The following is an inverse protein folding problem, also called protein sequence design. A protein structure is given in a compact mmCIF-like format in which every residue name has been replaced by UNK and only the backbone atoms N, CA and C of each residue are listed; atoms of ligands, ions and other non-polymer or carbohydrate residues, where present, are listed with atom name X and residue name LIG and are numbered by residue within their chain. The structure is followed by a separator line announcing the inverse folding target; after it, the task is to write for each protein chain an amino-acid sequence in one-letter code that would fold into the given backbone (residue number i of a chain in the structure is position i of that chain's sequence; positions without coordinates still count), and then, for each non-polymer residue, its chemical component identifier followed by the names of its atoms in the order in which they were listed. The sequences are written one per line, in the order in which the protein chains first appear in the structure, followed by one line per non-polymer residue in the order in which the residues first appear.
data_IF_105560208775
#
_entry.id   IF_105560208775
#
_cell.length_a   1.000
_cell.length_b   1.000
_cell.length_c   1.000
_cell.angle_alpha   90.00
_cell.angle_beta   90.00
_cell.angle_gamma   90.00
#
_symmetry.space_group_name_H-M   'P 1'
#
loop_
_entity.id
_entity.type
_entity.pdbx_description
1 polymer ?
#
# COMPACT_ATOMS: atom_id res chain seq x y z
N UNK A 1 -4.73 26.58 13.07
CA UNK A 1 -4.67 25.23 12.23
C UNK A 1 -3.61 25.04 10.97
N UNK A 2 -3.20 24.02 10.85
CA UNK A 2 -2.26 23.79 9.63
C UNK A 2 -2.74 23.85 8.52
N UNK A 3 -2.18 25.00 7.50
CA UNK A 3 -3.10 24.57 5.77
C UNK A 3 -3.59 23.12 5.45
N UNK A 4 -2.59 22.25 5.66
CA UNK A 4 -3.25 20.81 5.62
C UNK A 4 -4.16 20.44 6.05
N UNK A 5 -4.67 20.87 7.71
CA UNK A 5 -5.50 20.23 8.50
C UNK A 5 -7.16 21.03 7.68
N UNK A 6 -7.12 22.63 7.14
CA UNK A 6 -8.24 22.73 6.66
C UNK A 6 -8.53 22.08 5.37
N UNK A 7 -7.32 21.86 4.35
CA UNK A 7 -7.46 21.32 3.13
C UNK A 7 -8.50 19.67 3.43
N UNK A 8 -8.07 18.77 4.45
CA UNK A 8 -8.64 17.73 4.66
C UNK A 8 -9.75 17.90 5.28
N UNK A 9 -10.34 18.74 6.04
CA UNK A 9 -11.61 19.25 5.95
C UNK A 9 -12.68 19.03 5.00
N UNK A 10 -12.12 19.99 4.29
CA UNK A 10 -13.08 20.44 3.01
C UNK A 10 -13.01 19.02 1.86
N UNK A 11 -12.12 18.34 1.95
CA UNK A 11 -12.69 17.56 1.06
C UNK A 11 -13.46 16.47 2.06
N UNK A 12 -13.43 16.18 3.18
CA UNK A 12 -14.55 15.32 4.17
C UNK A 12 -15.59 15.70 4.01
N UNK A 13 -15.98 17.42 3.63
CA UNK A 13 -16.85 18.23 3.93
C UNK A 13 -17.73 17.97 2.41
N UNK A 14 -17.02 17.37 1.50
CA UNK A 14 -17.00 17.50 0.31
C UNK A 14 -17.52 15.96 -0.69
N UNK A 15 -16.86 15.28 0.08
CA UNK A 15 -17.45 13.88 0.27
C UNK A 15 -18.45 13.74 0.77
N UNK A 16 -18.78 13.86 1.70
CA UNK A 16 -20.15 14.06 2.79
C UNK A 16 -20.76 14.21 1.75
N UNK A 17 -21.24 15.43 1.40
CA UNK A 17 -22.25 16.66 0.38
C UNK A 17 -22.34 16.03 -0.89
N UNK A 18 -21.43 15.28 -1.39
CA UNK A 18 -21.79 14.57 -2.73
C UNK A 18 -22.14 13.00 -2.47
N UNK A 19 -21.87 12.40 -1.25
CA UNK A 19 -22.30 11.34 -0.96
C UNK A 19 -23.77 11.29 -0.89
N UNK A 20 -24.38 12.15 -0.35
CA UNK A 20 -25.43 12.46 -0.05
C UNK A 20 -26.47 12.73 -0.96
N UNK A 21 -26.02 13.61 -2.10
CA UNK A 21 -26.79 13.62 -2.80
C UNK A 21 -26.65 12.82 -4.19
N UNK A 22 -25.89 11.52 -3.74
CA UNK A 22 -25.50 10.34 -5.28
C UNK A 22 -24.69 10.73 -6.50
N UNK A 23 -23.86 12.20 -6.10
CA UNK A 23 -23.13 12.32 -7.37
C UNK A 23 -21.57 11.72 -7.15
N UNK A 24 -21.83 10.42 -7.77
CA UNK A 24 -20.50 9.65 -7.83
C UNK A 24 -19.35 10.60 -8.43
N UNK A 25 -20.06 11.11 -9.47
CA UNK A 25 -18.60 12.07 -10.19
C UNK A 25 -18.18 13.02 -9.50
N UNK A 26 -18.84 14.01 -8.91
CA UNK A 26 -18.00 14.74 -7.98
C UNK A 26 -17.01 14.16 -6.70
N UNK A 27 -17.89 13.14 -6.50
CA UNK A 27 -17.25 12.66 -5.18
C UNK A 27 -16.02 12.46 -5.80
N UNK A 28 -15.38 11.42 -7.01
CA UNK A 28 -14.58 11.10 -7.52
C UNK A 28 -13.58 11.94 -8.20
N UNK A 29 -13.92 13.61 -8.70
CA UNK A 29 -13.53 14.23 -8.90
C UNK A 29 -12.75 15.07 -7.72
N UNK A 30 -13.77 14.82 -6.69
CA UNK A 30 -13.07 15.78 -5.48
C UNK A 30 -11.55 14.70 -5.14
N UNK A 31 -11.66 13.63 -4.92
CA UNK A 31 -10.47 12.78 -4.85
C UNK A 31 -9.58 13.47 -5.29
N UNK A 32 -9.59 13.10 -6.84
CA UNK A 32 -8.69 13.45 -8.06
C UNK A 32 -7.97 15.02 -7.53
N UNK A 33 -8.64 15.75 -7.38
CA UNK A 33 -8.45 17.30 -7.28
C UNK A 33 -7.51 17.38 -6.02
N UNK A 34 -7.39 16.70 -5.36
CA UNK A 34 -7.37 16.50 -4.02
C UNK A 34 -5.32 16.49 -3.35
N UNK A 35 -4.58 18.01 -4.09
CA UNK A 35 -3.23 17.51 -4.37
C UNK A 35 -2.28 16.64 -3.41
N UNK A 36 -2.76 16.71 -2.37
CA UNK A 36 -2.21 16.34 -0.92
C UNK A 36 -2.70 14.70 -0.46
N UNK A 37 -3.40 14.15 -1.35
CA UNK A 37 -3.70 13.09 -1.29
C UNK A 37 -2.04 12.10 -2.45
N UNK A 38 -1.71 12.95 -3.21
CA UNK A 38 -0.66 12.53 -4.11
C UNK A 38 0.65 12.14 -3.49
N UNK A 39 0.56 12.55 -1.95
CA UNK A 39 1.50 12.14 -1.44
C UNK A 39 1.67 12.27 0.25
N UNK A 40 0.77 11.28 0.82
CA UNK A 40 0.44 10.83 2.04
C UNK A 40 1.74 10.30 2.68
N UNK A 41 2.82 11.19 3.19
CA UNK A 41 3.25 10.12 4.47
C UNK A 41 2.83 9.25 5.14
N UNK A 42 3.46 8.21 5.16
CA UNK A 42 3.50 6.90 5.86
C UNK A 42 4.03 7.26 7.23
N UNK A 43 4.08 6.54 8.12
CA UNK A 43 4.29 6.56 9.49
C UNK A 43 5.69 5.22 9.37
N UNK A 44 6.16 5.07 10.35
CA UNK A 44 7.57 3.96 10.69
C UNK A 44 6.62 2.71 10.57
N UNK A 45 7.00 1.44 9.94
CA UNK A 45 6.79 -0.05 9.39
C UNK A 45 6.04 -0.57 10.52
N UNK A 46 5.16 -1.20 10.66
CA UNK A 46 4.63 -2.24 11.46
C UNK A 46 5.29 -3.31 11.17
N UNK A 47 6.39 -4.05 12.27
CA UNK A 47 7.03 -5.12 11.98
C UNK A 47 6.36 -6.24 12.21
N UNK A 48 6.89 -7.13 11.21
CA UNK A 48 6.27 -8.92 10.44
C UNK A 48 7.54 -9.73 10.62
N UNK A 49 7.20 -10.70 11.28
CA UNK A 49 7.95 -11.80 11.18
C UNK A 49 7.99 -12.21 9.81
N UNK A 50 9.48 -12.19 9.86
CA UNK A 50 9.98 -12.50 8.33
C UNK A 50 9.69 -13.62 7.62
N UNK A 51 9.67 -14.52 8.38
CA UNK A 51 8.95 -16.14 7.50
C UNK A 51 7.79 -15.95 7.03
N UNK A 52 7.03 -14.65 7.27
CA UNK A 52 5.50 -14.57 7.41
C UNK A 52 5.72 -13.64 5.63
N UNK A 53 6.14 -12.93 5.66
CA UNK A 53 6.87 -11.76 4.64
C UNK A 53 7.35 -12.63 3.56
N UNK A 54 8.38 -13.60 3.98
CA UNK A 54 8.34 -14.79 2.47
C UNK A 54 7.35 -15.80 2.31
N UNK A 55 6.84 -16.05 3.05
CA UNK A 55 5.37 -16.60 2.26
C UNK A 55 4.82 -15.73 1.96
N UNK A 56 4.54 -14.85 1.96
CA UNK A 56 3.53 -13.77 1.32
C UNK A 56 4.27 -13.50 -0.23
N UNK A 57 5.41 -12.80 -0.36
CA UNK A 57 6.42 -12.15 -1.60
C UNK A 57 6.21 -13.35 -2.30
N UNK A 58 6.87 -14.80 -1.58
CA UNK A 58 6.95 -15.73 -2.73
C UNK A 58 5.56 -16.20 -3.44
N UNK A 59 4.39 -16.00 -2.62
CA UNK A 59 3.21 -15.94 -3.01
C UNK A 59 2.33 -14.72 -4.79
N UNK A 60 3.48 -13.82 -4.71
CA UNK A 60 3.11 -12.63 -5.22
C UNK A 60 3.98 -12.16 -6.60
N UNK A 61 3.67 -11.99 -7.28
CA UNK A 61 4.05 -11.75 -8.56
C UNK A 61 5.19 -10.10 -7.99
N UNK A 62 6.20 -10.48 -8.63
CA UNK A 62 6.87 -9.34 -8.36
C UNK A 62 7.80 -8.64 -9.80
N UNK A 63 8.22 -7.47 -9.68
CA UNK A 63 9.51 -6.74 -10.66
C UNK A 63 10.47 -6.38 -10.09
N UNK A 64 11.69 -7.04 -10.26
CA UNK A 64 12.84 -7.11 -9.61
C UNK A 64 14.16 -6.25 -10.26
N UNK A 65 14.15 -5.16 -10.49
CA UNK A 65 15.26 -4.06 -11.08
C UNK A 65 14.84 -4.82 -12.81
N UNK A 66 13.30 -4.26 -13.10
CA UNK A 66 13.03 -4.82 -14.50
C UNK A 66 12.83 -6.23 -14.74
N UNK A 67 13.14 -7.27 -13.61
CA UNK A 67 12.96 -8.68 -13.97
C UNK A 67 11.65 -8.80 -14.01
N UNK A 68 10.38 -9.77 -14.41
CA UNK A 68 9.58 -10.03 -13.30
C UNK A 68 9.90 -11.56 -13.00
N UNK A 69 8.90 -11.38 -12.00
CA UNK A 69 8.88 -12.71 -11.03
C UNK A 69 8.06 -13.68 -11.30
N UNK A 70 7.94 -14.80 -11.28
CA UNK A 70 7.13 -16.20 -11.20
C UNK A 70 6.62 -17.22 -9.74
N UNK A 71 5.42 -16.17 -9.51
CA UNK A 71 5.34 -16.76 -7.91
C UNK A 71 5.45 -18.19 -7.66
N UNK A 72 6.03 -18.76 -6.17
CA UNK A 72 6.30 -20.32 -6.19
C UNK A 72 7.64 -20.49 -7.28
N UNK A 73 8.00 -19.85 -8.10
CA UNK A 73 9.44 -20.78 -8.97
C UNK A 73 10.31 -20.55 -8.39
N UNK A 74 11.18 -21.90 -8.48
CA UNK A 74 12.45 -21.76 -7.56
C UNK A 74 13.65 -21.20 -8.59
N UNK A 75 13.16 -20.89 -9.61
CA UNK A 75 14.24 -20.33 -10.18
C UNK A 75 13.97 -18.57 -10.72
N UNK A 76 12.80 -18.01 -11.44
CA UNK A 76 12.96 -16.40 -11.08
C UNK A 76 11.81 -16.39 -10.28
N UNK A 77 11.64 -17.13 -8.86
CA UNK A 77 11.00 -16.75 -7.69
C UNK A 77 11.19 -15.13 -7.15
N UNK A 78 10.51 -14.48 -6.61
CA UNK A 78 10.81 -13.60 -5.60
C UNK A 78 12.00 -13.65 -4.81
N UNK A 79 11.53 -14.77 -3.88
CA UNK A 79 12.87 -14.48 -2.72
C UNK A 79 14.47 -15.00 -3.20
N UNK A 80 14.59 -16.28 -4.38
CA UNK A 80 15.53 -16.09 -5.04
C UNK A 80 16.31 -15.05 -6.05
N UNK A 81 15.56 -13.92 -6.44
CA UNK A 81 15.95 -13.09 -6.95
C UNK A 81 16.69 -12.12 -6.18
N UNK A 82 15.75 -11.58 -5.24
CA UNK A 82 15.92 -10.66 -4.07
C UNK A 82 17.12 -11.00 -3.29
N UNK A 83 17.29 -12.26 -2.67
CA UNK A 83 18.59 -12.82 -2.70
C UNK A 83 19.72 -12.16 -3.23
N UNK A 84 19.55 -13.55 -4.61
CA UNK A 84 20.95 -13.26 -5.66
C UNK A 84 21.28 -11.61 -5.83
N UNK A 85 20.16 -10.44 -6.05
CA UNK A 85 20.55 -9.38 -6.13
C UNK A 85 21.16 -8.48 -4.81
N UNK A 86 20.90 -9.08 -3.73
CA UNK A 86 21.94 -8.57 -2.60
C UNK A 86 23.05 -8.79 -2.37
N UNK A 87 23.47 -10.18 -2.75
CA UNK A 87 25.06 -10.88 -2.60
C UNK A 87 25.36 -10.32 -4.08
N UNK A 88 24.93 -9.89 -4.61
CA UNK A 88 25.55 -9.58 -6.47
C UNK A 88 26.07 -7.75 -6.26
N UNK A 89 25.18 -7.28 -5.50
CA UNK A 89 25.37 -5.36 -5.53
C UNK A 89 26.30 -5.04 -4.01
N UNK A 90 26.17 -6.60 -2.94
CA UNK A 90 27.43 -6.08 -2.23
C UNK A 90 28.43 -6.55 -2.65
N UNK A 91 28.67 -7.20 -3.54
CA UNK A 91 30.08 -8.38 -3.71
C UNK A 91 30.87 -7.18 -4.88
N UNK A 92 29.87 -6.91 -6.39
CA UNK A 92 30.49 -6.02 -7.36
C UNK A 92 30.68 -4.43 -6.94
N UNK A 93 30.25 -3.91 -5.84
CA UNK A 93 30.25 -2.65 -4.77
C UNK A 93 31.30 -2.56 -4.23
N UNK A 94 31.89 -3.61 -3.14
CA UNK A 94 32.53 -3.85 -2.14
C UNK A 94 32.14 -3.62 -0.82
N UNK A 95 30.55 -3.53 -1.07
CA UNK A 95 29.76 -2.96 0.40
C UNK A 95 30.18 -3.64 1.42
N UNK A 96 30.23 -3.01 2.37
CA UNK A 96 30.39 -3.40 3.62
C UNK A 96 29.57 -3.67 4.53
N UNK A 97 28.01 -4.25 3.92
CA UNK A 97 26.86 -4.52 4.08
C UNK A 97 26.80 -6.49 4.39
N UNK A 98 25.57 -6.77 5.37
CA UNK A 98 25.56 -7.80 5.24
C UNK A 98 24.20 -8.84 3.81
N UNK A 99 24.36 -8.76 3.27
CA UNK A 99 23.43 -9.29 2.43
C UNK A 99 22.37 -9.83 2.16
N UNK A 100 21.98 -10.79 3.65
CA UNK A 100 21.40 -11.40 4.76
C UNK A 100 20.12 -10.25 5.35
N UNK A 101 20.86 -9.40 5.88
CA UNK A 101 20.09 -8.42 6.49
C UNK A 101 19.31 -7.49 5.49
N UNK A 102 20.22 -7.18 4.41
CA UNK A 102 19.53 -6.22 3.15
C UNK A 102 17.92 -7.29 2.58
N UNK A 103 18.08 -8.38 2.51
CA UNK A 103 17.09 -8.98 2.06
C UNK A 103 16.25 -9.38 2.87
N UNK A 104 16.60 -9.51 4.13
CA UNK A 104 15.15 -9.34 5.18
C UNK A 104 14.67 -7.88 5.62
N UNK A 105 15.00 -6.65 5.01
CA UNK A 105 14.65 -5.37 5.12
C UNK A 105 13.72 -5.42 4.13
N UNK A 106 14.40 -5.51 2.50
CA UNK A 106 13.60 -5.95 1.11
C UNK A 106 12.34 -6.80 1.37
N UNK A 107 12.13 -7.93 1.73
CA UNK A 107 11.26 -8.62 1.65
C UNK A 107 10.44 -8.44 3.01
N UNK A 108 10.53 -8.02 3.95
CA UNK A 108 10.12 -7.21 4.66
C UNK A 108 8.58 -5.66 4.61
N UNK A 109 9.43 -5.32 3.48
CA UNK A 109 8.66 -4.29 3.73
C UNK A 109 8.35 -4.47 1.49
N UNK A 110 8.29 -5.20 0.76
CA UNK A 110 7.55 -5.92 0.01
C UNK A 110 6.13 -6.48 0.03
N UNK A 111 5.84 -6.45 1.43
CA UNK A 111 5.20 -7.23 1.96
C UNK A 111 3.61 -6.14 1.52
N UNK A 112 2.79 -6.57 0.77
CA UNK A 112 1.84 -5.77 0.29
C UNK A 112 0.79 -5.53 1.75
N UNK A 113 0.47 -6.67 2.62
CA UNK A 113 -0.10 -6.58 3.84
C UNK A 113 0.11 -5.50 4.85
N UNK A 114 1.01 -5.21 4.38
CA UNK A 114 1.79 -4.38 5.70
C UNK A 114 1.82 -2.79 5.15
N UNK A 115 2.49 -2.82 3.89
CA UNK A 115 1.75 -1.60 3.08
C UNK A 115 0.49 -1.25 2.97
N UNK A 116 -0.18 -1.76 3.12
CA UNK A 116 -1.90 -2.51 2.87
C UNK A 116 -2.59 -1.51 4.52
N UNK A 117 -1.69 -1.99 5.56
CA UNK A 117 -2.03 -1.86 7.12
C UNK A 117 -1.64 -0.67 7.50
N UNK A 118 -0.35 -0.02 7.16
CA UNK A 118 0.19 1.24 7.30
C UNK A 118 -0.77 2.44 6.06
N UNK A 119 -0.62 2.21 5.32
CA UNK A 119 -1.57 3.08 4.22
C UNK A 119 -3.12 3.16 4.78
N UNK A 120 -3.74 1.89 5.06
CA UNK A 120 -5.19 1.93 5.96
C UNK A 120 -5.19 2.98 7.04
N UNK A 121 -4.31 2.75 8.04
CA UNK A 121 -4.14 3.77 9.14
C UNK A 121 -4.34 5.05 8.88
N UNK A 122 -3.24 5.74 8.11
CA UNK A 122 -3.47 6.94 7.67
C UNK A 122 -4.28 7.61 6.98
N UNK A 123 -4.98 6.77 5.85
CA UNK A 123 -6.06 7.09 5.02
C UNK A 123 -7.25 7.23 5.46
N UNK A 124 -7.57 6.39 6.44
CA UNK A 124 -8.49 6.56 7.58
C UNK A 124 -8.77 7.59 7.75
N UNK A 125 -7.92 8.30 8.58
CA UNK A 125 -7.95 9.98 9.01
C UNK A 125 -7.87 10.83 8.10
N UNK A 126 -7.38 10.47 6.55
CA UNK A 126 -7.75 11.56 5.84
C UNK A 126 -8.73 11.66 5.36
N UNK A 127 -9.31 10.87 4.30
CA UNK A 127 -10.14 10.63 3.73
C UNK A 127 -11.94 10.44 4.92
N UNK A 128 -11.98 10.49 5.87
CA UNK A 128 -12.95 10.36 6.93
C UNK A 128 -13.56 11.41 6.39
N UNK A 129 -15.44 10.54 6.24
CA UNK A 129 -16.59 11.64 5.82
C UNK A 129 -17.72 10.77 6.32
N UNK A 130 -18.20 11.76 7.24
CA UNK A 130 -19.82 11.48 8.37
C UNK A 130 -20.40 9.97 8.17
N UNK A 131 -20.26 10.17 6.31
CA UNK A 131 -21.23 9.06 5.98
C UNK A 131 -20.70 7.92 5.09
N UNK A 132 -19.50 7.83 5.32
CA UNK A 132 -18.34 6.46 4.64
C UNK A 132 -17.01 6.20 5.25
N UNK A 133 -17.50 5.18 4.81
CA UNK A 133 -16.19 4.63 5.64
C UNK A 133 -15.09 3.55 5.17
N UNK A 134 -13.79 3.88 5.13
CA UNK A 134 -12.61 3.64 4.71
C UNK A 134 -12.86 1.57 4.30
N UNK A 135 -12.54 0.93 3.63
CA UNK A 135 -12.53 -0.57 3.53
C UNK A 135 -11.11 -0.62 2.33
N UNK A 136 -10.39 -2.05 2.72
CA UNK A 136 -9.58 -2.56 1.61
C UNK A 136 -10.80 -3.37 1.25
N UNK A 137 -10.01 -3.82 -0.11
CA UNK A 137 -10.97 -4.47 -1.18
C UNK A 137 -9.93 -5.54 -1.40
N UNK A 138 -9.81 -6.43 -1.06
CA UNK A 138 -9.19 -7.74 -0.98
C UNK A 138 -9.58 -8.33 -2.27
N UNK A 139 -10.62 -7.90 -2.98
CA UNK A 139 -11.01 -8.45 -4.51
C UNK A 139 -10.17 -7.61 -5.33
N UNK A 140 -9.02 -7.84 -5.70
CA UNK A 140 -8.19 -7.30 -6.51
C UNK A 140 -8.18 -9.03 -7.35
N UNK A 141 -8.79 -9.68 -7.19
CA UNK A 141 -8.47 -10.95 -7.78
C UNK A 141 -8.78 -11.23 -9.34
N UNK A 142 -8.84 -10.01 -9.91
CA UNK A 142 -8.18 -9.95 -11.63
C UNK A 142 -7.01 -9.34 -11.59
N UNK A 143 -6.25 -8.26 -10.77
CA UNK A 143 -5.71 -7.71 -11.27
C UNK A 143 -4.41 -7.36 -9.80
N UNK A 144 -3.25 -8.59 -9.20
CA UNK A 144 -2.62 -7.75 -8.62
C UNK A 144 -1.68 -7.51 -8.87
N UNK A 145 -1.81 -6.01 -9.40
CA UNK A 145 -0.29 -5.19 -9.55
C UNK A 145 0.86 -5.31 -9.36
N UNK A 146 1.63 -5.78 -9.99
CA UNK A 146 2.84 -6.77 -9.01
C UNK A 146 3.50 -5.45 -8.32
N UNK A 147 4.53 -6.00 -7.23
CA UNK A 147 5.30 -4.97 -6.44
C UNK A 147 6.51 -5.04 -7.24
N UNK A 148 7.09 -4.06 -7.47
CA UNK A 148 8.05 -3.60 -8.06
C UNK A 148 8.91 -2.79 -7.29
N UNK A 149 10.31 -3.33 -7.43
CA UNK A 149 11.87 -3.00 -6.55
C UNK A 149 12.58 -3.22 -7.47
N UNK A 150 13.38 -1.83 -7.08
CA UNK A 150 14.74 -1.63 -7.51
C UNK A 150 15.78 -1.10 -7.29
N UNK A 151 16.87 -1.89 -6.62
CA UNK A 151 18.24 -2.10 -5.84
C UNK A 151 18.97 -1.40 -6.53
N UNK A 152 20.00 -0.32 -6.43
CA UNK A 152 20.75 0.24 -6.71
C UNK A 152 22.02 0.81 -5.87
N UNK A 153 23.38 0.83 -6.20
CA UNK A 153 24.21 1.60 -5.57
C UNK A 153 24.65 2.88 -6.13
N UNK A 154 24.43 3.75 -5.36
CA UNK A 154 24.88 4.88 -5.85
C UNK A 154 25.67 5.74 -4.44
N UNK A 155 27.14 6.47 -4.81
CA UNK A 155 27.87 6.60 -3.93
C UNK A 155 28.75 6.41 -3.36
N UNK A 156 28.94 4.89 -3.17
CA UNK A 156 29.05 4.09 -2.32
C UNK A 156 28.01 3.02 -1.38
N UNK A 157 26.95 3.70 -1.42
CA UNK A 157 26.30 3.15 -0.61
C UNK A 157 24.77 2.61 -1.27
N UNK A 158 24.21 1.80 -1.07
CA UNK A 158 23.32 1.23 -1.56
C UNK A 158 21.65 1.71 -0.80
N UNK A 159 20.77 1.90 -2.06
CA UNK A 159 19.58 2.27 -2.23
C UNK A 159 18.43 1.12 -2.64
N UNK A 160 17.45 1.24 -2.20
CA UNK A 160 16.18 0.98 -2.82
C UNK A 160 15.02 1.62 -2.80
N UNK A 161 14.62 1.03 -3.81
CA UNK A 161 13.17 1.86 -3.91
C UNK A 161 12.21 0.79 -4.84
N UNK A 162 10.66 0.84 -3.62
CA UNK A 162 9.89 -0.10 -3.56
C UNK A 162 8.82 0.30 -3.30
N UNK A 163 8.00 0.27 -4.65
CA UNK A 163 6.76 0.13 -4.97
C UNK A 163 5.60 -1.42 -5.16
N UNK A 164 4.56 -0.93 -3.63
CA UNK A 164 3.32 -1.57 -3.61
C UNK A 164 2.11 -0.93 -4.14
N UNK A 165 1.26 -1.65 -4.55
CA UNK A 165 -0.17 -1.02 -4.57
C UNK A 165 -1.06 -1.94 -3.90
N UNK A 166 -2.36 -1.46 -3.74
CA UNK A 166 -3.23 -1.81 -2.82
C UNK A 166 -4.79 -1.27 -3.88
N UNK A 167 -5.40 -1.79 -3.53
CA UNK A 167 -6.89 -1.64 -3.87
C UNK A 167 -7.81 -1.00 -2.14
N UNK A 168 -8.68 0.10 -2.63
CA UNK A 168 -9.18 0.85 -1.34
C UNK A 168 -10.40 1.12 -1.53
N UNK A 169 -11.60 0.56 -1.02
CA UNK A 169 -12.83 1.11 -1.38
C UNK A 169 -13.69 2.63 -0.30
N UNK A 170 -14.46 3.28 -0.82
CA UNK A 170 -15.17 4.15 0.49
C UNK A 170 -16.74 3.32 -0.03
N UNK A 171 -17.67 2.77 1.31
CA UNK A 171 -18.63 2.31 1.42
C UNK A 171 -19.69 3.32 2.21
N UNK A 172 -20.80 3.42 2.05
CA UNK A 172 -21.85 3.97 2.95
C UNK A 172 -22.05 3.92 4.25
N UNK A 173 -22.08 4.46 5.28
CA UNK A 173 -22.33 3.79 6.04
C UNK A 173 -23.58 2.92 6.81
N UNK A 174 -24.56 3.44 5.65
CA UNK A 174 -25.37 2.57 5.83
C UNK A 174 -25.63 1.05 5.33
N UNK A 175 -24.82 1.17 4.53
CA UNK A 175 -24.57 -0.39 4.22
C UNK A 175 -24.15 -1.52 5.45
N UNK A 176 -23.26 -0.49 5.93
CA UNK A 176 -22.85 -1.37 7.37
C UNK A 176 -23.48 -1.15 8.46
N UNK A 177 -24.35 -0.51 8.87
CA UNK A 177 -25.44 -0.16 9.55
C UNK A 177 -26.86 -1.60 9.41
N UNK A 178 -26.82 -1.81 7.85
CA UNK A 178 -28.05 -2.79 7.36
C UNK A 178 -27.43 -4.05 7.68
N UNK A 179 -26.55 -4.59 8.27
CA UNK A 179 -26.25 -5.94 9.04
C UNK A 179 -25.03 -6.30 7.95
N UNK A 180 -24.67 -5.35 6.95
CA UNK A 180 -23.66 -6.12 6.07
C UNK A 180 -22.28 -6.33 6.60
N UNK A 181 -21.82 -6.11 8.02
CA UNK A 181 -20.58 -6.48 8.72
C UNK A 181 -20.08 -5.25 9.29
N UNK A 182 -18.78 -5.69 9.65
CA UNK A 182 -18.08 -4.46 10.74
C UNK A 182 -16.79 -3.97 10.00
N UNK A 183 -15.89 -2.87 10.14
CA UNK A 183 -15.08 -3.18 9.52
C UNK A 183 -14.18 -2.88 11.04
N UNK A 184 -13.28 -3.87 10.85
CA UNK A 184 -12.38 -4.14 11.88
C UNK A 184 -10.70 -3.39 11.57
N UNK A 185 -9.93 -3.13 12.60
CA UNK A 185 -9.03 -2.12 12.94
C UNK A 185 -7.98 -2.22 11.84
N UNK A 186 -7.87 -3.34 10.62
CA UNK A 186 -6.76 -3.19 9.34
C UNK A 186 -7.61 -3.11 8.23
N UNK A 187 -9.19 -2.70 8.57
CA UNK A 187 -9.98 -2.61 7.31
C UNK A 187 -10.58 -3.32 6.38
N UNK A 188 -10.82 -4.58 6.96
CA UNK A 188 -11.47 -5.60 6.39
C UNK A 188 -12.72 -5.71 6.82
N UNK A 189 -14.03 -6.36 6.30
CA UNK A 189 -15.02 -6.46 6.67
C UNK A 189 -15.07 -7.78 7.47
N UNK A 190 -15.94 -7.71 8.50
CA UNK A 190 -15.65 -9.14 9.45
C UNK A 190 -17.47 -9.21 10.02
N UNK A 191 -17.55 -9.92 10.16
CA UNK A 191 -18.88 -10.03 10.91
C UNK A 191 -20.26 -10.16 10.39
N UNK A 192 -20.36 -10.34 8.80
CA UNK A 192 -21.00 -10.45 7.81
C UNK A 192 -22.09 -11.39 8.45
N UNK A 193 -23.56 -10.83 8.27
CA UNK A 193 -24.93 -10.99 8.83
C UNK A 193 -25.49 -12.02 7.35
N UNK A 194 -25.47 -11.41 6.14
CA UNK A 194 -25.94 -11.64 4.86
C UNK A 194 -24.98 -11.84 4.02
N UNK A 195 -24.93 -12.97 3.09
CA UNK A 195 -24.22 -13.19 1.94
C UNK A 195 -23.91 -12.30 0.86
N UNK A 196 -25.03 -10.99 1.04
CA UNK A 196 -24.78 -10.30 -0.36
C UNK A 196 -23.52 -9.32 -0.19
N UNK A 197 -22.98 -9.69 -1.35
CA UNK A 197 -21.74 -8.94 -1.13
C UNK A 197 -21.74 -6.76 -0.53
N UNK A 198 -20.80 -6.34 -0.19
CA UNK A 198 -20.89 -5.15 0.06
C UNK A 198 -20.87 -4.32 -0.99
N UNK A 199 -21.26 -3.21 -1.26
CA UNK A 199 -21.29 -2.41 -2.68
C UNK A 199 -20.24 -1.24 -2.22
N UNK A 200 -19.58 -0.86 -2.75
CA UNK A 200 -18.25 -0.27 -2.92
C UNK A 200 -18.83 0.99 -3.71
N UNK A 201 -19.28 2.01 -2.59
CA UNK A 201 -19.36 3.21 -3.72
C UNK A 201 -18.31 3.44 -4.95
N UNK A 202 -16.99 4.04 -3.81
CA UNK A 202 -15.84 4.64 -4.67
C UNK A 202 -14.63 3.55 -4.81
N UNK A 203 -13.94 3.57 -5.14
CA UNK A 203 -12.78 2.14 -5.61
C UNK A 203 -11.90 2.98 -6.01
N UNK A 204 -10.82 2.65 -5.51
CA UNK A 204 -9.72 3.31 -6.01
C UNK A 204 -8.06 2.38 -5.38
N UNK A 205 -7.38 2.73 -5.96
CA UNK A 205 -5.83 2.35 -5.76
C UNK A 205 -4.68 3.28 -4.78
N UNK A 206 -4.11 2.61 -3.84
CA UNK A 206 -2.85 3.34 -3.34
C UNK A 206 -1.34 2.43 -3.52
N UNK A 207 -0.92 3.53 -4.52
CA UNK A 207 0.66 3.20 -4.76
C UNK A 207 1.28 4.10 -3.38
N UNK A 208 2.01 2.69 -2.56
CA UNK A 208 2.36 3.00 -1.85
C UNK A 208 4.10 3.04 -1.94
N UNK A 209 5.25 4.00 -1.91
CA UNK A 209 6.70 3.98 -2.42
C UNK A 209 7.50 4.04 -1.11
N UNK A 210 8.17 3.57 -1.30
CA UNK A 210 9.17 3.53 0.03
C UNK A 210 10.81 3.77 -0.73
N UNK A 211 11.32 4.86 -0.39
CA UNK A 211 12.76 4.97 -0.44
C UNK A 211 13.76 4.52 0.51
N UNK A 212 14.92 4.15 0.38
CA UNK A 212 15.62 3.36 1.30
C UNK A 212 16.80 3.91 1.19
N UNK A 213 17.76 4.03 1.75
CA UNK A 213 19.02 4.24 1.96
C UNK A 213 20.09 3.01 2.76
N UNK A 214 20.12 2.13 2.28
CA UNK A 214 19.90 0.51 3.14
C UNK A 214 21.29 0.96 3.90
N UNK A 215 22.32 1.54 3.57
CA UNK A 215 23.72 1.82 4.16
C UNK A 215 23.54 2.75 5.42
N UNK A 216 22.48 3.49 5.07
CA UNK A 216 22.66 4.04 6.54
C UNK A 216 20.86 4.29 7.35
N UNK A 217 20.50 3.29 6.85
CA UNK A 217 19.19 2.93 7.35
C UNK A 217 18.25 3.51 7.01
N UNK A 218 18.03 5.16 6.87
CA UNK A 218 16.92 6.01 6.17
C UNK A 218 16.27 5.48 5.37
N UNK A 219 15.15 5.96 5.98
CA UNK A 219 13.78 5.92 4.64
C UNK A 219 12.91 6.50 4.53
N UNK A 220 12.07 6.75 3.71
CA UNK A 220 11.04 7.72 3.05
C UNK A 220 10.03 6.82 2.92
N UNK A 221 8.51 6.87 3.35
CA UNK A 221 7.15 6.33 2.84
C UNK A 221 6.51 7.02 2.75
N UNK A 222 5.40 6.95 1.31
CA UNK A 222 4.75 7.62 0.87
C UNK A 222 3.32 6.73 0.48
N UNK A 223 2.05 7.38 0.53
CA UNK A 223 1.23 6.77 -0.06
C UNK A 223 0.80 7.82 -0.96
N UNK A 224 0.50 7.25 -2.27
CA UNK A 224 -0.15 8.07 -3.32
C UNK A 224 -1.66 7.33 -3.84
N UNK A 225 -2.73 8.33 -3.52
CA UNK A 225 -4.18 8.14 -4.39
C UNK A 225 -3.79 7.67 -5.55
N UNK A 226 -4.71 6.84 -6.53
CA UNK A 226 -4.65 6.54 -8.06
C UNK A 226 -6.10 5.67 -7.97
N UNK A 227 -6.68 7.41 -8.64
CA UNK A 227 -8.35 7.08 -9.09
C UNK A 227 -8.23 6.16 -10.38
N UNK A 228 -9.33 5.44 -10.83
CA UNK A 228 -8.98 4.61 -12.36
C UNK A 228 -9.68 5.39 -13.31
#
# INVERSE_FOLDING_TARGET
MSQLGNLRLVLQEDLAHYTKMGDLKKAHQTLRDAKFLKSVRLDEISSMKIKTCERKANSERAIINGVSTVPESSYYGTLRLVQDLCVQLCQMNNLPLNPQEIYEEIICRMSRTVAAADAYQKLKRVIKASNLSLIRTEDAAARKVPAEVDMYECEGELHADIKTTTSFGLVRNAELLYGKGDINQHGFLVNQRKSEPLEIWIKFDVIVTEKMNLSTGEFLRFATLSMP
#
